data_IF_981745080763
#
_entry.id   IF_981745080763
#
_cell.length_a   1.000
_cell.length_b   1.000
_cell.length_c   1.000
_cell.angle_alpha   90.00
_cell.angle_beta   90.00
_cell.angle_gamma   90.00
#
_symmetry.space_group_name_H-M   'P 1'
#
loop_
_entity.id
_entity.type
_entity.pdbx_description
1 polymer ?
#
# COMPACT_ATOMS: atom_id res chain seq x y z
N UNK A 1 -21.28 -6.53 -7.30
CA UNK A 1 -20.38 -6.05 -6.48
C UNK A 1 -18.84 -6.68 -7.21
N UNK A 2 -18.35 -5.97 -7.49
CA UNK A 2 -16.73 -5.77 -8.29
C UNK A 2 -15.69 -6.44 -6.87
N UNK A 3 -14.70 -7.22 -7.48
CA UNK A 3 -13.53 -7.78 -6.55
C UNK A 3 -12.26 -6.99 -7.39
N UNK A 4 -11.45 -6.21 -6.99
CA UNK A 4 -10.26 -5.73 -7.25
C UNK A 4 -8.99 -6.42 -6.49
N UNK A 5 -7.92 -6.54 -7.34
CA UNK A 5 -6.91 -7.44 -6.38
C UNK A 5 -5.99 -6.05 -6.28
N UNK A 6 -5.62 -5.96 -4.52
CA UNK A 6 -5.04 -4.42 -4.33
C UNK A 6 -3.83 -5.19 -3.79
N UNK A 7 -2.57 -4.58 -4.42
CA UNK A 7 -1.03 -4.63 -3.69
C UNK A 7 -0.68 -3.92 -2.68
N UNK A 8 -0.44 -4.08 -1.78
CA UNK A 8 0.12 -3.28 -0.66
C UNK A 8 1.88 -2.48 -0.91
N UNK A 9 1.78 -0.89 -0.89
CA UNK A 9 3.15 -0.75 -2.06
C UNK A 9 4.02 -0.41 -0.72
N UNK A 10 4.02 -1.27 0.44
CA UNK A 10 5.14 -0.81 1.11
C UNK A 10 5.73 -2.31 1.22
N UNK A 11 4.96 -3.35 1.12
CA UNK A 11 5.26 -4.64 1.30
C UNK A 11 5.13 -5.74 0.48
N UNK A 12 4.60 -5.20 -0.78
CA UNK A 12 4.02 -6.19 -1.86
C UNK A 12 2.55 -7.26 -1.20
N UNK A 13 2.06 -7.31 -0.59
CA UNK A 13 0.85 -8.48 0.21
C UNK A 13 0.27 -7.97 -0.60
N UNK A 14 -0.52 -8.72 -1.47
CA UNK A 14 -1.77 -8.40 -2.18
C UNK A 14 -2.89 -9.17 -1.60
N UNK A 15 -3.93 -8.60 -1.39
CA UNK A 15 -5.49 -9.65 -1.42
C UNK A 15 -6.77 -8.76 -1.98
N UNK A 16 -7.76 -9.51 -2.73
CA UNK A 16 -8.57 -9.12 -3.32
C UNK A 16 -9.41 -8.41 -2.25
N UNK A 17 -9.94 -7.45 -2.24
CA UNK A 17 -10.97 -6.78 -1.33
C UNK A 17 -12.43 -6.50 -2.68
N UNK A 18 -13.81 -6.41 -2.02
CA UNK A 18 -15.01 -6.49 -2.62
C UNK A 18 -15.05 -4.73 -2.47
N UNK A 19 -15.56 -4.57 -3.74
CA UNK A 19 -15.50 -2.52 -3.68
C UNK A 19 -17.32 -2.52 -4.06
N UNK A 20 -17.84 -2.17 -3.09
CA UNK A 20 -19.43 -1.91 -3.17
C UNK A 20 -20.15 -1.48 -4.54
N UNK A 21 -20.72 -1.77 -4.97
CA UNK A 21 -21.67 -1.00 -6.41
C UNK A 21 -22.51 0.17 -5.90
N UNK A 22 -22.73 0.73 -4.58
CA UNK A 22 -23.03 1.85 -4.11
C UNK A 22 -22.19 2.63 -4.28
N UNK A 23 -20.84 2.55 -3.83
CA UNK A 23 -19.62 3.59 -4.39
C UNK A 23 -19.57 4.19 -6.05
N UNK A 24 -20.54 3.24 -6.94
CA UNK A 24 -20.08 3.43 -8.42
C UNK A 24 -21.04 4.75 -8.96
N UNK A 25 -21.75 5.36 -8.07
CA UNK A 25 -22.55 6.35 -8.48
C UNK A 25 -21.16 7.47 -8.93
N UNK A 26 -20.19 7.35 -9.68
CA UNK A 26 -19.29 8.76 -10.14
C UNK A 26 -19.12 8.32 -11.67
N UNK A 27 -19.43 9.83 -12.07
CA UNK A 27 -19.33 10.26 -13.12
C UNK A 27 -17.99 9.82 -14.16
N UNK A 28 -17.80 9.47 -15.15
CA UNK A 28 -16.73 9.21 -15.95
C UNK A 28 -15.38 10.58 -15.71
N UNK A 29 -14.69 9.80 -15.94
CA UNK A 29 -13.21 10.47 -15.44
C UNK A 29 -13.14 11.33 -13.71
N UNK A 30 -13.80 10.66 -12.76
CA UNK A 30 -13.76 11.04 -11.64
C UNK A 30 -12.97 10.21 -10.41
N UNK A 31 -11.84 10.23 -9.99
CA UNK A 31 -11.20 9.14 -8.99
C UNK A 31 -11.67 9.11 -7.63
N UNK A 32 -11.68 7.72 -7.23
CA UNK A 32 -12.35 7.43 -6.04
C UNK A 32 -11.27 7.09 -5.38
N UNK A 33 -10.96 7.82 -3.66
CA UNK A 33 -10.14 7.45 -2.75
C UNK A 33 -10.64 6.67 -1.93
N UNK A 34 -9.89 5.63 -1.45
CA UNK A 34 -10.45 4.74 -0.26
C UNK A 34 -9.39 3.98 0.38
N UNK A 35 -9.60 3.77 1.11
CA UNK A 35 -8.40 3.90 2.56
C UNK A 35 -8.89 2.54 3.16
N UNK A 36 -7.54 1.56 2.91
CA UNK A 36 -7.13 0.44 3.37
C UNK A 36 -6.20 0.36 4.25
N UNK A 37 -7.19 0.12 5.28
CA UNK A 37 -6.64 0.07 6.76
C UNK A 37 -5.75 -1.26 7.25
N UNK A 38 -5.13 -1.07 8.42
CA UNK A 38 -4.38 -2.02 8.95
C UNK A 38 -5.29 -3.32 8.82
N UNK A 39 -4.73 -3.94 8.84
CA UNK A 39 -4.58 -5.92 8.67
C UNK A 39 -6.28 -6.29 7.53
N UNK A 40 -6.22 -5.24 7.33
CA UNK A 40 -7.42 -5.60 5.56
C UNK A 40 -6.09 -6.28 4.78
N UNK A 41 -5.08 -6.16 4.70
CA UNK A 41 -4.12 -6.55 3.40
C UNK A 41 -3.05 -6.84 4.49
N UNK A 42 -2.35 -6.53 5.03
CA UNK A 42 -0.95 -6.24 5.47
C UNK A 42 -1.50 -5.25 6.66
N UNK A 43 -0.17 -5.59 7.56
CA UNK A 43 0.33 -4.61 8.99
C UNK A 43 -0.06 -2.81 8.32
N UNK A 44 0.11 -2.23 7.55
CA UNK A 44 0.44 -1.07 7.02
C UNK A 44 -1.47 -0.61 6.15
N UNK A 45 -1.42 1.08 6.37
CA UNK A 45 -2.35 1.59 6.06
C UNK A 45 -1.73 2.70 5.08
N UNK A 46 -3.01 2.40 3.98
CA UNK A 46 -2.51 3.10 2.56
C UNK A 46 -3.74 4.11 1.94
N UNK A 47 -3.74 4.94 1.40
CA UNK A 47 -4.50 5.30 0.41
C UNK A 47 -4.59 4.46 -0.84
N UNK A 48 -5.59 4.23 -1.31
CA UNK A 48 -5.97 3.80 -2.95
C UNK A 48 -6.58 4.56 -3.96
N UNK A 49 -6.41 5.29 -4.92
CA UNK A 49 -6.78 6.16 -6.16
C UNK A 49 -7.38 4.85 -7.34
N UNK A 50 -8.46 4.81 -7.22
CA UNK A 50 -9.49 3.77 -8.30
C UNK A 50 -9.97 4.30 -8.89
N UNK A 51 -10.45 4.75 -10.62
CA UNK A 51 -10.77 5.09 -11.91
C UNK A 51 -12.23 4.67 -12.04
N UNK A 52 -12.78 4.81 -12.27
CA UNK A 52 -14.46 4.33 -12.53
C UNK A 52 -14.32 3.35 -13.47
N UNK A 53 -13.35 2.48 -13.74
CA UNK A 53 -13.05 1.64 -14.64
C UNK A 53 -12.55 0.19 -13.53
N UNK A 54 -12.74 0.90 -12.57
CA UNK A 54 -12.00 0.02 -10.89
C UNK A 54 -10.57 -0.28 -10.89
N UNK A 55 -9.88 0.56 -12.30
CA UNK A 55 -8.69 0.33 -12.32
C UNK A 55 -7.88 0.83 -10.67
N UNK A 56 -6.73 0.07 -10.70
CA UNK A 56 -5.77 1.28 -9.37
C UNK A 56 -4.80 2.13 -10.05
N UNK A 57 -5.02 3.43 -10.18
CA UNK A 57 -4.53 4.36 -10.95
C UNK A 57 -3.23 4.87 -9.95
N UNK A 58 -3.45 4.91 -8.96
CA UNK A 58 -2.30 5.46 -7.63
C UNK A 58 -2.13 5.01 -6.11
N UNK A 59 -0.92 5.00 -5.32
CA UNK A 59 -1.73 5.03 -3.99
C UNK A 59 -1.12 6.39 -3.02
N UNK A 60 -1.69 6.30 -1.96
CA UNK A 60 -0.89 7.54 -1.18
C UNK A 60 -0.69 6.26 -0.26
N UNK A 61 0.47 7.06 0.64
CA UNK A 61 1.07 6.81 2.00
C UNK A 61 1.16 8.05 2.81
N UNK A 62 0.38 7.86 4.09
CA UNK A 62 0.61 8.94 4.84
C UNK A 62 1.58 9.25 5.90
N UNK A 63 2.15 10.06 6.49
CA UNK A 63 3.37 10.66 6.55
C UNK A 63 3.22 9.84 8.11
N UNK A 64 2.21 9.57 8.93
CA UNK A 64 2.47 8.72 9.96
C UNK A 64 3.12 6.94 9.50
N UNK A 65 2.52 6.57 8.73
CA UNK A 65 2.81 5.09 8.22
C UNK A 65 3.94 5.11 7.65
N UNK A 66 4.59 6.47 6.75
CA UNK A 66 5.74 6.54 6.70
C UNK A 66 6.66 6.38 7.32
N UNK A 67 6.66 7.00 8.54
CA UNK A 67 7.46 7.43 9.62
C UNK A 67 7.62 6.37 10.52
N UNK A 68 6.91 5.04 10.63
CA UNK A 68 6.62 3.85 11.26
C UNK A 68 7.26 2.97 10.60
N UNK A 69 7.71 3.21 9.10
CA UNK A 69 8.24 2.28 8.02
C UNK A 69 9.92 2.77 8.55
N UNK A 70 9.98 3.75 8.31
CA UNK A 70 11.53 4.67 8.48
C UNK A 70 11.74 4.03 9.94
N UNK A 71 11.38 3.77 10.91
CA UNK A 71 11.50 3.35 12.26
C UNK A 71 12.30 1.95 12.64
N UNK A 72 11.18 0.88 12.15
CA UNK A 72 11.25 -0.29 11.48
C UNK A 72 12.50 -0.89 10.12
N UNK A 73 13.32 0.15 9.85
CA UNK A 73 14.11 -0.32 8.90
C UNK A 73 15.46 -1.38 10.18
N UNK A 74 15.43 -2.30 9.95
CA UNK A 74 16.77 -2.79 10.64
C UNK A 74 17.75 -2.08 11.01
N UNK A 75 18.92 -1.65 11.65
CA UNK A 75 20.03 -1.62 11.40
C UNK A 75 20.57 -2.37 11.11
N UNK A 76 21.35 -2.05 9.62
CA UNK A 76 22.56 -2.47 9.32
C UNK A 76 23.37 -2.86 10.02
N UNK A 77 23.69 -3.70 11.22
CA UNK A 77 24.95 -4.48 11.92
C UNK A 77 25.83 -4.67 11.16
N UNK A 78 26.99 -3.98 11.34
CA UNK A 78 28.46 -4.28 11.08
C UNK A 78 28.29 -5.29 10.55
N UNK A 79 29.17 -6.10 9.23
CA UNK A 79 30.55 -6.79 9.25
C UNK A 79 31.67 -5.97 9.09
N UNK A 80 32.10 -5.64 10.38
CA UNK A 80 33.12 -5.05 10.39
C UNK A 80 34.45 -5.26 9.54
N UNK A 81 35.31 -4.52 9.52
CA UNK A 81 36.64 -4.51 9.01
C UNK A 81 37.56 -5.69 9.90
N UNK A 82 37.79 -6.34 9.44
CA UNK A 82 38.99 -7.53 9.23
C UNK A 82 38.88 -8.63 8.87
N UNK A 83 39.46 -9.11 7.68
CA UNK A 83 39.21 -10.13 6.23
C UNK A 83 40.49 -9.88 5.57
N UNK A 84 41.57 -10.06 6.43
CA UNK A 84 42.90 -10.71 5.31
C UNK A 84 43.53 -9.56 4.75
N UNK A 85 44.55 -9.02 5.57
CA UNK A 85 45.59 -9.02 4.92
C UNK A 85 46.78 -10.11 4.52
N UNK A 86 46.61 -10.72 3.47
CA UNK A 86 47.56 -11.28 2.71
C UNK A 86 47.94 -10.95 1.44
#
# INVERSE_FOLDING_TARGET
MKKILVVCPICNKSKRIIVPESIFKLEEGSLLKLVIKKNQICQHEFGLLLDFHFSIRDYEINEEELNRIKQVKPKEEDLTIFDIMF
#
